data_IF_400989391559
#
_entry.id   IF_400989391559
#
_cell.length_a   1.000
_cell.length_b   1.000
_cell.length_c   1.000
_cell.angle_alpha   90.00
_cell.angle_beta   90.00
_cell.angle_gamma   90.00
#
_symmetry.space_group_name_H-M   'P 1'
#
loop_
_entity.id
_entity.type
_entity.pdbx_description
1 polymer ?
#
# COMPACT_ATOMS: atom_id res chain seq x y z
N UNK A 1 -23.67 -10.29 -21.00
CA UNK A 1 -23.41 -8.57 -20.58
C UNK A 1 -22.97 -8.40 -22.02
N UNK A 2 -23.00 -7.36 -22.52
CA UNK A 2 -22.35 -6.51 -23.69
C UNK A 2 -20.87 -6.31 -23.27
N UNK A 3 -20.83 -7.08 -24.41
CA UNK A 3 -18.69 -7.16 -24.45
C UNK A 3 -18.06 -6.04 -24.49
N UNK A 4 -19.21 -4.51 -24.91
CA UNK A 4 -18.41 -3.42 -25.60
C UNK A 4 -18.17 -2.39 -23.93
N UNK A 5 -18.67 -2.62 -23.16
CA UNK A 5 -18.51 -2.00 -22.16
C UNK A 5 -17.76 -1.89 -21.21
N UNK A 6 -17.09 -3.03 -20.50
CA UNK A 6 -15.49 -2.69 -20.44
C UNK A 6 -14.06 -2.08 -21.08
N UNK A 7 -14.51 -2.15 -22.29
CA UNK A 7 -13.63 -1.49 -23.42
C UNK A 7 -13.94 -0.24 -23.41
N UNK A 8 -14.75 0.15 -23.25
CA UNK A 8 -15.43 1.75 -23.34
C UNK A 8 -14.41 2.34 -22.19
N UNK A 9 -14.88 1.67 -21.22
CA UNK A 9 -14.59 1.99 -19.86
C UNK A 9 -12.97 1.92 -19.44
N UNK A 10 -12.55 0.84 -19.77
CA UNK A 10 -10.51 1.06 -19.93
C UNK A 10 -10.05 1.53 -20.83
N UNK A 11 -10.81 2.01 -22.37
CA UNK A 11 -10.49 2.76 -22.81
C UNK A 11 -10.65 4.03 -22.38
N UNK A 12 -11.52 4.66 -21.92
CA UNK A 12 -11.78 5.93 -21.62
C UNK A 12 -10.78 6.02 -19.88
N UNK A 13 -10.66 5.46 -19.31
CA UNK A 13 -9.56 5.70 -18.20
C UNK A 13 -8.34 5.80 -18.70
N UNK A 14 -7.88 4.97 -19.46
CA UNK A 14 -6.44 4.94 -20.09
C UNK A 14 -6.30 6.22 -21.04
N UNK A 15 -6.85 6.81 -21.73
CA UNK A 15 -7.40 7.98 -22.61
C UNK A 15 -7.06 8.87 -21.92
N UNK A 16 -7.99 9.12 -20.96
CA UNK A 16 -7.79 10.26 -19.43
C UNK A 16 -6.33 10.38 -19.02
N UNK A 17 -5.18 9.25 -18.98
CA UNK A 17 -4.26 9.88 -18.06
C UNK A 17 -3.34 9.87 -19.51
N UNK A 18 -3.76 9.86 -20.82
CA UNK A 18 -2.93 10.27 -21.79
C UNK A 18 -3.40 11.71 -21.54
N UNK A 19 -4.37 12.18 -21.92
CA UNK A 19 -4.84 13.54 -22.18
C UNK A 19 -4.61 14.21 -20.79
N UNK A 20 -3.78 13.50 -19.59
CA UNK A 20 -3.97 14.73 -18.56
C UNK A 20 -2.16 14.72 -18.40
N UNK A 21 -1.72 13.85 -19.22
CA UNK A 21 -0.10 13.78 -19.20
C UNK A 21 0.01 15.06 -20.83
N UNK A 22 -0.15 15.69 -21.32
CA UNK A 22 -0.20 16.59 -22.26
C UNK A 22 -0.54 17.67 -22.00
N UNK A 23 -2.37 17.77 -21.21
CA UNK A 23 -2.89 18.80 -20.92
C UNK A 23 -2.32 19.90 -19.61
N UNK A 24 -1.63 18.62 -18.91
CA UNK A 24 -1.24 19.41 -17.52
C UNK A 24 -2.15 19.91 -16.50
N UNK A 25 -3.38 20.13 -15.98
CA UNK A 25 -3.79 20.50 -15.35
C UNK A 25 -2.77 20.38 -13.75
N UNK A 26 -2.66 21.69 -13.01
CA UNK A 26 -2.72 21.64 -11.84
C UNK A 26 -3.43 20.57 -10.77
N UNK A 27 -4.82 20.92 -11.19
CA UNK A 27 -5.72 20.41 -10.37
C UNK A 27 -6.01 18.77 -11.19
N UNK A 28 -5.61 17.77 -11.68
CA UNK A 28 -5.38 16.82 -11.99
C UNK A 28 -4.03 15.66 -11.81
N UNK A 29 -3.56 16.43 -10.96
CA UNK A 29 -1.81 15.67 -11.15
C UNK A 29 -2.06 14.20 -10.38
N UNK A 30 -2.80 13.69 -9.78
CA UNK A 30 -3.04 12.15 -10.26
C UNK A 30 -2.84 11.68 -11.48
N UNK A 31 -3.59 11.65 -12.20
CA UNK A 31 -4.09 11.28 -13.54
C UNK A 31 -3.53 11.58 -14.34
N UNK A 32 -2.55 12.86 -14.18
CA UNK A 32 -1.09 13.45 -15.14
C UNK A 32 0.18 12.90 -14.83
N UNK A 33 0.35 11.84 -13.80
CA UNK A 33 1.41 10.81 -13.76
C UNK A 33 2.34 10.83 -14.62
N UNK A 34 1.55 10.26 -15.92
CA UNK A 34 2.51 10.60 -17.08
C UNK A 34 3.71 11.43 -17.28
N UNK A 35 2.98 12.72 -16.94
CA UNK A 35 3.92 13.89 -17.41
C UNK A 35 5.48 13.49 -16.80
N UNK A 36 5.97 12.98 -15.98
CA UNK A 36 6.90 13.02 -15.12
C UNK A 36 7.98 11.63 -16.19
N UNK A 37 7.30 10.63 -16.92
CA UNK A 37 7.67 10.11 -17.60
C UNK A 37 8.55 10.61 -19.01
N UNK A 38 9.40 10.13 -19.54
CA UNK A 38 9.94 10.59 -20.88
C UNK A 38 8.95 10.48 -22.24
N UNK A 39 8.85 11.12 -23.50
CA UNK A 39 8.00 11.02 -24.20
C UNK A 39 8.00 9.15 -24.95
N UNK A 40 9.13 8.09 -24.97
CA UNK A 40 9.28 7.11 -25.28
C UNK A 40 8.26 6.29 -24.37
N UNK A 41 8.36 6.44 -22.59
CA UNK A 41 7.19 5.61 -22.52
C UNK A 41 5.96 6.22 -22.19
N UNK A 42 5.60 7.44 -22.80
CA UNK A 42 4.07 7.89 -23.13
C UNK A 42 3.69 7.39 -24.04
N UNK A 43 4.66 7.10 -25.27
CA UNK A 43 4.30 7.01 -26.73
C UNK A 43 3.91 5.67 -26.44
N UNK A 44 4.79 4.74 -25.84
CA UNK A 44 4.56 3.09 -25.55
C UNK A 44 3.54 3.04 -24.60
N UNK A 45 2.82 3.96 -23.78
CA UNK A 45 1.41 3.61 -23.25
C UNK A 45 0.55 3.59 -23.92
N UNK A 46 0.66 5.28 -24.64
CA UNK A 46 -0.83 5.55 -25.80
C UNK A 46 -0.74 4.44 -26.74
N UNK A 47 -0.27 3.43 -27.49
CA UNK A 47 0.60 2.58 -28.23
C UNK A 47 -0.65 1.40 -27.56
N UNK A 48 0.09 1.19 -26.35
CA UNK A 48 -0.65 -0.06 -25.94
C UNK A 48 -2.05 0.05 -25.42
N UNK A 49 -2.22 1.16 -24.76
CA UNK A 49 -3.80 1.71 -24.55
C UNK A 49 -4.73 1.54 -25.83
N UNK A 50 -4.12 2.12 -27.23
CA UNK A 50 -4.87 1.76 -28.29
C UNK A 50 -4.82 0.54 -28.76
N UNK A 51 -4.00 -0.18 -28.68
CA UNK A 51 -4.11 -1.87 -28.96
C UNK A 51 -5.27 -2.69 -28.23
N UNK A 52 -5.66 -1.90 -27.42
CA UNK A 52 -6.61 -2.89 -26.33
C UNK A 52 -8.05 -2.49 -27.24
N UNK A 53 -8.12 -0.91 -27.66
CA UNK A 53 -9.33 -0.93 -28.36
C UNK A 53 -9.87 -1.97 -29.13
N UNK A 54 -8.67 -2.57 -30.09
CA UNK A 54 -8.89 -3.58 -31.20
C UNK A 54 -8.88 -5.24 -30.73
N UNK A 55 -10.03 -6.04 -31.28
CA UNK A 55 -10.40 -6.99 -30.95
C UNK A 55 -8.86 -8.05 -31.16
N UNK A 56 -8.64 -7.79 -32.34
CA UNK A 56 -7.20 -8.45 -32.67
C UNK A 56 -6.53 -8.97 -31.42
N UNK A 57 -5.57 -7.24 -31.54
CA UNK A 57 -4.62 -6.86 -30.28
C UNK A 57 -5.13 -7.62 -28.82
N UNK A 58 -6.57 -7.52 -28.31
CA UNK A 58 -7.06 -7.94 -26.99
C UNK A 58 -7.20 -9.67 -27.25
N UNK A 59 -7.96 -10.06 -28.17
CA UNK A 59 -7.66 -11.65 -28.37
C UNK A 59 -6.28 -12.17 -28.24
N UNK A 60 -5.15 -11.48 -29.29
CA UNK A 60 -4.03 -11.93 -28.71
C UNK A 60 -3.00 -11.86 -27.42
N UNK A 61 -3.22 -10.63 -26.81
CA UNK A 61 -3.18 -10.39 -25.57
C UNK A 61 -3.76 -11.03 -24.29
N UNK A 62 -4.87 -11.65 -24.51
CA UNK A 62 -5.72 -12.99 -23.55
C UNK A 62 -5.17 -14.12 -23.71
N UNK A 63 -4.63 -14.41 -25.12
CA UNK A 63 -4.19 -15.51 -25.30
C UNK A 63 -2.97 -15.81 -24.38
N UNK A 64 -1.78 -14.58 -24.35
CA UNK A 64 -0.58 -14.36 -23.86
C UNK A 64 -0.58 -13.89 -22.47
N UNK A 65 -1.79 -13.72 -21.89
CA UNK A 65 -1.50 -13.32 -20.89
C UNK A 65 -2.22 -14.90 -19.52
N UNK A 66 -2.99 -15.31 -20.72
CA UNK A 66 -3.41 -16.83 -19.94
C UNK A 66 -2.45 -17.78 -20.19
N UNK A 67 -1.48 -17.61 -20.81
CA UNK A 67 0.00 -18.73 -21.03
C UNK A 67 1.00 -18.04 -19.72
N UNK A 68 1.03 -17.15 -19.62
CA UNK A 68 1.92 -16.22 -18.24
C UNK A 68 1.37 -16.62 -17.71
N UNK A 69 -0.40 -16.44 -17.42
CA UNK A 69 -0.27 -16.81 -15.83
C UNK A 69 -0.46 -18.37 -15.44
N UNK A 70 -0.49 -19.13 -16.60
CA UNK A 70 -0.17 -20.41 -16.12
C UNK A 70 1.24 -20.92 -15.73
N UNK A 71 2.21 -20.03 -16.56
CA UNK A 71 3.81 -20.22 -16.24
C UNK A 71 3.66 -19.94 -14.51
N UNK A 72 3.42 -18.63 -14.34
CA UNK A 72 3.24 -17.88 -12.68
C UNK A 72 2.47 -18.66 -11.90
N UNK A 73 1.55 -19.31 -11.92
CA UNK A 73 0.82 -20.22 -11.38
C UNK A 73 1.44 -21.54 -10.69
N UNK A 74 1.69 -22.41 -11.89
CA UNK A 74 2.32 -23.40 -11.37
C UNK A 74 2.97 -24.14 -12.65
N UNK A 75 3.92 -23.93 -13.14
CA UNK A 75 4.49 -24.55 -14.29
C UNK A 75 4.60 -26.12 -13.64
N UNK A 76 4.69 -27.06 -14.30
CA UNK A 76 4.15 -28.47 -14.73
C UNK A 76 5.17 -28.95 -14.37
N UNK A 77 5.98 -28.65 -13.09
CA UNK A 77 6.83 -29.67 -12.25
C UNK A 77 7.79 -28.28 -11.64
N UNK A 78 8.74 -29.03 -10.39
CA UNK A 78 8.92 -28.48 -9.09
C UNK A 78 10.23 -27.31 -9.66
N UNK A 79 10.73 -27.63 -10.89
CA UNK A 79 11.77 -26.75 -11.52
C UNK A 79 11.24 -25.56 -12.23
N UNK A 80 9.82 -25.81 -12.73
CA UNK A 80 9.27 -24.20 -13.32
C UNK A 80 8.99 -23.30 -12.09
N UNK A 81 8.01 -24.28 -11.35
CA UNK A 81 7.97 -23.33 -10.03
C UNK A 81 9.48 -22.09 -9.60
N UNK A 82 10.37 -22.84 -9.39
CA UNK A 82 11.93 -22.33 -8.90
C UNK A 82 12.02 -21.36 -10.03
N UNK A 83 11.91 -21.72 -11.49
CA UNK A 83 12.06 -20.65 -12.46
C UNK A 83 11.23 -19.30 -12.05
N UNK A 84 9.92 -19.63 -12.03
CA UNK A 84 8.68 -18.54 -11.80
C UNK A 84 9.26 -17.53 -10.85
N UNK A 85 9.96 -18.35 -9.60
CA UNK A 85 10.32 -17.33 -8.92
C UNK A 85 11.35 -16.35 -9.05
N UNK A 86 12.39 -17.34 -9.65
CA UNK A 86 13.98 -16.66 -9.46
C UNK A 86 13.43 -15.32 -10.62
N UNK A 87 12.70 -15.77 -11.86
CA UNK A 87 12.06 -14.76 -12.62
C UNK A 87 11.42 -13.35 -12.38
N UNK A 88 10.72 -13.97 -11.28
CA UNK A 88 9.52 -12.65 -10.46
C UNK A 88 10.45 -12.18 -9.65
N UNK A 89 11.45 -12.51 -8.74
CA UNK A 89 12.50 -11.39 -7.81
C UNK A 89 13.42 -11.13 -8.75
N UNK A 90 13.93 -11.64 -9.69
CA UNK A 90 15.12 -11.22 -10.42
C UNK A 90 14.47 -9.79 -11.69
N UNK A 91 13.60 -10.47 -11.74
CA UNK A 91 12.36 -9.20 -12.57
C UNK A 91 11.91 -7.98 -12.06
N UNK A 92 11.61 -8.05 -10.74
CA UNK A 92 11.30 -7.25 -9.66
C UNK A 92 12.22 -6.58 -9.80
N UNK A 93 13.55 -7.12 -8.84
CA UNK A 93 14.74 -6.40 -8.26
C UNK A 93 15.21 -5.53 -9.68
N UNK A 94 15.41 -5.97 -10.92
CA UNK A 94 15.53 -5.19 -11.85
C UNK A 94 15.05 -3.98 -12.65
N UNK A 95 13.81 -4.09 -12.35
CA UNK A 95 13.14 -3.15 -12.38
C UNK A 95 12.93 -2.02 -11.58
N UNK A 96 12.82 -2.75 -10.54
CA UNK A 96 12.77 -1.59 -9.30
C UNK A 96 14.14 -0.39 -9.48
N UNK A 97 15.04 -1.31 -9.54
CA UNK A 97 17.07 -1.24 -9.29
C UNK A 97 16.66 0.35 -10.66
N UNK A 98 16.13 -0.51 -11.94
CA UNK A 98 16.57 0.45 -13.33
C UNK A 98 15.82 1.40 -13.44
N UNK A 99 14.59 1.72 -12.80
CA UNK A 99 13.69 2.34 -12.64
C UNK A 99 13.34 3.39 -11.55
N UNK A 100 14.62 3.45 -10.72
CA UNK A 100 14.43 3.80 -10.01
C UNK A 100 13.85 5.86 -9.68
N UNK A 101 13.75 6.05 -8.67
CA UNK A 101 12.75 7.62 -8.72
C UNK A 101 14.52 8.50 -8.85
N UNK A 102 14.38 9.58 -9.83
CA UNK A 102 15.32 10.66 -10.08
C UNK A 102 14.70 11.69 -9.24
N UNK A 103 13.76 11.94 -8.41
CA UNK A 103 13.39 12.87 -7.92
C UNK A 103 13.42 13.12 -6.04
N UNK A 104 13.71 13.27 -5.66
CA UNK A 104 13.81 13.31 -3.84
C UNK A 104 12.77 14.54 -3.14
N UNK A 105 12.30 15.39 -4.14
CA UNK A 105 11.55 16.50 -3.43
C UNK A 105 9.82 16.49 -3.37
N UNK A 106 9.79 15.36 -3.71
CA UNK A 106 8.27 14.79 -3.37
C UNK A 106 8.57 13.99 -2.15
N UNK A 107 7.89 14.77 -1.10
CA UNK A 107 7.87 13.76 0.53
C UNK A 107 8.88 14.91 0.99
N UNK A 108 9.71 14.12 2.08
CA UNK A 108 10.77 14.18 3.09
C UNK A 108 11.54 13.94 2.83
N UNK A 109 12.33 13.27 1.54
CA UNK A 109 13.10 12.51 1.16
C UNK A 109 14.69 13.22 1.44
N UNK A 110 15.24 14.89 1.20
CA UNK A 110 16.24 15.10 1.72
C UNK A 110 16.34 15.37 2.80
N UNK A 111 15.35 15.43 3.78
CA UNK A 111 15.38 15.56 5.20
C UNK A 111 15.93 14.07 5.82
N UNK A 112 15.36 13.52 5.17
CA UNK A 112 15.80 12.09 5.84
C UNK A 112 16.98 11.62 5.63
N UNK A 113 17.88 11.67 4.12
CA UNK A 113 18.90 11.85 3.78
C UNK A 113 20.11 12.27 4.89
N UNK A 114 19.89 13.34 4.85
CA UNK A 114 20.08 14.88 5.86
C UNK A 114 20.40 13.87 7.26
N UNK A 115 19.30 13.77 7.60
CA UNK A 115 18.95 12.78 9.19
C UNK A 115 19.90 11.67 9.64
N UNK A 116 20.04 11.06 7.89
CA UNK A 116 20.95 9.20 8.25
C UNK A 116 22.46 9.88 8.19
N UNK A 117 22.75 10.73 7.45
CA UNK A 117 24.16 11.39 7.74
C UNK A 117 24.46 12.01 8.95
N UNK A 118 23.82 11.87 9.95
CA UNK A 118 24.08 12.16 11.31
C UNK A 118 24.40 13.85 11.48
N UNK A 119 23.82 14.49 10.69
CA UNK A 119 23.82 16.28 10.74
C UNK A 119 23.16 16.07 12.13
N UNK A 120 21.78 15.67 12.01
CA UNK A 120 21.00 15.98 13.74
C UNK A 120 21.39 14.94 14.40
N UNK A 121 22.39 14.43 14.75
CA UNK A 121 22.39 12.92 15.74
C UNK A 121 22.38 13.71 17.07
N UNK A 122 22.17 15.45 17.43
CA UNK A 122 21.65 16.10 18.56
C UNK A 122 20.11 16.79 19.40
N UNK A 123 19.48 16.34 17.83
CA UNK A 123 17.63 16.31 18.07
C UNK A 123 17.13 14.96 17.71
N UNK A 124 16.61 14.54 18.93
CA UNK A 124 15.75 13.22 18.65
C UNK A 124 14.63 13.57 17.82
N UNK A 125 14.49 13.12 16.81
CA UNK A 125 13.04 13.52 15.75
C UNK A 125 12.41 12.63 16.74
N UNK A 126 11.09 13.09 16.84
CA UNK A 126 10.23 12.37 16.65
C UNK A 126 9.41 11.79 15.69
N UNK A 127 9.91 11.18 15.36
CA UNK A 127 9.34 10.52 13.76
C UNK A 127 8.07 9.59 14.04
N UNK A 128 7.33 9.71 13.03
CA UNK A 128 5.91 9.03 12.94
C UNK A 128 6.69 7.30 12.69
N UNK A 129 7.44 7.35 11.96
CA UNK A 129 7.97 5.64 11.92
C UNK A 129 9.43 5.27 12.50
N UNK A 130 9.50 5.32 13.90
CA UNK A 130 10.37 5.45 14.59
C UNK A 130 11.22 3.48 14.48
N UNK A 131 10.57 2.67 14.64
CA UNK A 131 11.03 1.45 14.39
C UNK A 131 11.78 1.53 13.06
N UNK A 132 11.05 2.01 12.13
CA UNK A 132 11.35 1.98 10.24
C UNK A 132 12.59 2.66 10.33
N UNK A 133 12.73 3.62 11.54
CA UNK A 133 13.81 4.75 10.87
C UNK A 133 15.37 4.15 11.52
N UNK A 134 14.49 3.46 12.45
CA UNK A 134 15.81 2.63 13.51
C UNK A 134 16.08 1.64 12.32
N UNK A 135 15.74 0.78 11.85
CA UNK A 135 15.97 -0.05 10.46
C UNK A 135 16.78 0.32 9.94
N UNK A 136 16.32 1.18 9.19
CA UNK A 136 16.77 2.29 8.01
C UNK A 136 18.37 2.60 8.21
N UNK A 137 18.68 3.23 9.69
CA UNK A 137 19.78 3.32 10.45
C UNK A 137 20.56 2.57 10.56
N UNK A 138 20.73 1.38 11.10
CA UNK A 138 20.77 -0.31 11.38
C UNK A 138 21.44 -0.58 10.07
N UNK A 139 20.74 -0.64 9.04
CA UNK A 139 21.27 -0.67 7.31
C UNK A 139 22.37 0.29 7.05
N UNK A 140 22.11 1.42 6.97
CA UNK A 140 23.44 2.22 6.61
C UNK A 140 24.68 1.77 7.47
N UNK A 141 24.60 2.04 8.59
CA UNK A 141 25.72 1.26 9.70
C UNK A 141 26.23 0.23 9.13
N UNK A 142 25.89 -0.42 8.86
CA UNK A 142 26.09 -1.60 8.70
C UNK A 142 26.61 -1.83 7.22
N UNK A 143 26.04 -0.88 6.37
CA UNK A 143 26.74 -0.74 4.63
C UNK A 143 27.54 0.32 4.69
N UNK A 144 27.95 0.89 5.63
CA UNK A 144 29.16 2.32 5.72
C UNK A 144 30.26 1.39 4.94
N UNK A 145 30.61 0.70 4.68
CA UNK A 145 32.11 -0.23 3.67
C UNK A 145 31.73 -0.48 2.62
N UNK A 146 30.94 -0.61 2.42
CA UNK A 146 30.00 -1.10 0.89
C UNK A 146 29.17 0.19 0.18
N UNK A 147 28.94 1.25 0.95
CA UNK A 147 28.26 2.36 0.06
C UNK A 147 28.28 3.41 0.97
N UNK A 148 28.31 4.56 0.39
CA UNK A 148 28.78 5.69 1.77
C UNK A 148 27.73 7.34 1.26
N UNK A 149 26.46 6.52 1.45
CA UNK A 149 25.53 7.54 1.21
C UNK A 149 24.05 7.16 1.45
N UNK A 150 23.34 8.06 2.20
CA UNK A 150 21.63 7.52 2.47
C UNK A 150 21.18 7.55 0.99
N UNK A 151 21.09 7.85 0.40
CA UNK A 151 20.60 7.60 -0.98
C UNK A 151 20.50 6.05 -1.06
N UNK A 152 21.47 5.60 -1.47
CA UNK A 152 22.29 4.29 -1.31
C UNK A 152 21.56 3.58 -0.64
N UNK A 153 21.37 3.82 1.33
CA UNK A 153 20.75 3.08 1.87
C UNK A 153 19.28 2.95 1.38
N UNK A 154 18.47 4.00 1.34
CA UNK A 154 17.25 4.27 0.97
C UNK A 154 16.84 3.80 0.23
N UNK A 155 17.46 3.56 -1.31
CA UNK A 155 17.06 2.57 -2.17
C UNK A 155 17.22 1.45 -2.27
N UNK A 156 18.39 0.86 -1.56
CA UNK A 156 18.77 -0.69 -1.05
C UNK A 156 17.25 -1.29 -0.13
N UNK A 157 16.64 -0.44 0.92
CA UNK A 157 15.66 -0.76 1.43
C UNK A 157 14.24 -0.71 1.14
N UNK A 158 13.88 0.28 0.32
CA UNK A 158 12.94 0.50 -0.91
C UNK A 158 12.67 -0.94 -1.37
N UNK A 159 14.18 -0.97 -2.38
CA UNK A 159 13.76 -2.51 -3.42
C UNK A 159 13.83 -3.49 -2.61
N UNK A 160 14.25 -3.44 -1.53
CA UNK A 160 13.93 -4.98 -0.73
C UNK A 160 12.63 -5.50 -0.23
N UNK A 161 12.34 -3.86 0.13
CA UNK A 161 10.62 -4.08 0.57
C UNK A 161 9.82 -4.24 -0.48
N UNK A 162 10.25 -4.11 -1.39
CA UNK A 162 9.00 -4.30 -3.14
C UNK A 162 9.81 -5.74 -3.41
N UNK A 163 10.65 -6.63 -3.23
CA UNK A 163 11.22 -7.86 -3.20
C UNK A 163 10.05 -8.54 -2.20
N UNK A 164 10.35 -8.23 -1.17
CA UNK A 164 9.30 -8.84 0.34
C UNK A 164 8.20 -8.83 -0.26
N UNK A 165 7.53 -7.32 -1.04
CA UNK A 165 5.97 -7.50 -1.63
C UNK A 165 5.64 -8.29 -2.53
N UNK A 166 6.37 -8.72 -3.67
CA UNK A 166 5.96 -9.62 -4.38
C UNK A 166 6.35 -11.03 -3.95
N UNK A 167 6.43 -11.08 -2.73
CA UNK A 167 6.59 -12.93 -2.55
C UNK A 167 5.19 -12.82 -1.94
N UNK A 168 4.84 -11.68 -1.08
CA UNK A 168 3.68 -11.74 -0.04
C UNK A 168 2.40 -11.45 -1.27
N UNK A 169 2.41 -10.79 -2.28
CA UNK A 169 1.39 -10.62 -3.47
C UNK A 169 1.27 -11.74 -4.29
N UNK A 170 2.30 -12.49 -4.95
CA UNK A 170 2.50 -14.06 -5.05
C UNK A 170 1.69 -14.95 -4.16
N UNK A 171 1.97 -15.11 -2.58
CA UNK A 171 0.83 -15.82 -1.97
C UNK A 171 -0.52 -15.07 -1.67
N UNK A 172 -0.70 -14.19 -1.41
CA UNK A 172 -2.03 -13.56 -1.45
C UNK A 172 -2.77 -14.08 -2.52
N UNK A 173 -2.15 -14.03 -4.05
CA UNK A 173 -2.89 -14.15 -5.48
C UNK A 173 -3.10 -15.82 -4.84
N UNK A 174 -2.02 -16.48 -4.71
CA UNK A 174 -2.76 -17.99 -4.93
C UNK A 174 -3.24 -18.28 -3.38
N UNK A 175 -3.67 -17.66 -2.35
CA UNK A 175 -4.58 -18.01 -1.48
C UNK A 175 -5.84 -17.50 -1.98
N UNK A 176 -6.28 -16.48 -2.42
CA UNK A 176 -7.49 -15.90 -2.99
C UNK A 176 -7.75 -16.42 -4.16
N UNK A 177 -7.29 -16.63 -5.06
CA UNK A 177 -7.40 -17.31 -6.63
C UNK A 177 -7.56 -19.08 -6.95
N UNK A 178 -8.60 -18.87 -7.64
CA UNK A 178 -9.40 -20.06 -7.61
C UNK A 178 -8.56 -21.34 -8.84
N UNK A 179 -7.93 -20.35 -9.73
CA UNK A 179 -7.40 -20.64 -11.02
C UNK A 179 -6.52 -19.95 -11.18
N UNK A 180 -5.45 -20.03 -12.32
CA UNK A 180 -4.43 -19.75 -12.70
C UNK A 180 -4.75 -18.26 -13.33
N UNK A 181 -5.70 -17.60 -13.99
CA UNK A 181 -6.13 -16.91 -14.42
C UNK A 181 -6.43 -15.62 -13.16
N UNK A 182 -7.53 -15.93 -11.96
CA UNK A 182 -8.13 -15.11 -11.19
C UNK A 182 -6.70 -14.96 -10.31
N UNK A 183 -5.73 -15.72 -10.16
CA UNK A 183 -4.26 -15.61 -9.01
C UNK A 183 -3.88 -13.88 -10.38
N UNK A 184 -3.42 -14.61 -11.47
CA UNK A 184 -2.29 -13.84 -12.45
C UNK A 184 -3.46 -12.20 -12.12
N UNK A 185 -4.79 -12.13 -11.96
CA UNK A 185 -5.54 -10.57 -11.78
C UNK A 185 -5.49 -10.35 -10.20
N UNK A 186 -4.72 -11.09 -9.40
CA UNK A 186 -5.09 -10.25 -8.33
C UNK A 186 -3.48 -9.97 -7.98
N UNK A 187 -2.56 -10.74 -8.66
CA UNK A 187 -1.29 -10.29 -8.57
C UNK A 187 -1.13 -9.03 -9.57
N UNK A 188 -2.10 -8.74 -10.63
CA UNK A 188 -1.60 -8.03 -11.50
C UNK A 188 -2.36 -6.67 -10.87
N UNK A 189 -3.83 -6.93 -10.05
CA UNK A 189 -3.94 -5.81 -9.26
C UNK A 189 -3.58 -4.85 -8.23
N UNK A 190 -2.64 -6.02 -7.86
CA UNK A 190 -1.85 -5.72 -6.40
C UNK A 190 -0.56 -4.79 -7.14
N UNK A 191 0.18 -5.24 -8.08
CA UNK A 191 1.24 -4.45 -9.17
C UNK A 191 1.22 -3.49 -9.34
N UNK A 192 -0.34 -3.72 -10.29
CA UNK A 192 -0.58 -2.26 -10.54
C UNK A 192 -1.40 -0.74 -10.08
N UNK A 193 -0.85 -0.78 -8.72
CA UNK A 193 -1.44 -0.09 -7.93
C UNK A 193 0.13 1.05 -7.78
N UNK A 194 -0.48 2.57 -7.50
CA UNK A 194 0.73 3.55 -7.44
C UNK A 194 1.50 3.29 -6.81
N UNK A 195 0.90 2.90 -5.40
CA UNK A 195 2.56 2.86 -4.25
C UNK A 195 3.36 1.52 -4.83
N UNK A 196 3.56 1.28 -5.92
CA UNK A 196 4.50 0.25 -6.23
C UNK A 196 5.72 1.75 -6.28
N UNK A 197 5.30 2.56 -6.66
CA UNK A 197 6.42 3.61 -6.73
C UNK A 197 7.35 3.75 -5.93
N UNK A 198 6.83 3.60 -4.77
CA UNK A 198 7.53 3.34 -3.43
C UNK A 198 8.75 2.44 -3.09
N UNK A 199 8.91 1.33 -4.23
CA UNK A 199 9.92 0.20 -4.40
C UNK A 199 11.27 0.48 -5.21
N UNK A 200 10.84 1.78 -6.21
CA UNK A 200 11.92 2.16 -7.03
C UNK A 200 12.74 2.85 -6.58
N UNK A 201 13.56 2.51 -5.25
CA UNK A 201 14.42 3.28 -4.24
C UNK A 201 13.95 4.37 -4.09
N UNK A 202 12.47 4.88 -3.72
CA UNK A 202 12.11 6.02 -3.26
C UNK A 202 12.56 6.38 -1.93
N UNK A 203 12.51 7.58 -1.37
CA UNK A 203 13.58 7.57 -0.42
C UNK A 203 12.50 8.02 0.65
N UNK A 204 11.75 7.08 1.43
CA UNK A 204 10.95 7.06 2.45
C UNK A 204 10.89 6.26 3.76
N UNK A 205 10.00 6.67 4.56
CA UNK A 205 9.84 5.47 5.40
C UNK A 205 9.26 4.21 5.45
N UNK A 206 8.29 4.57 4.70
CA UNK A 206 6.96 3.75 4.36
C UNK A 206 6.94 2.61 3.51
N UNK A 207 8.01 2.33 2.66
CA UNK A 207 7.98 1.40 1.49
C UNK A 207 7.79 -0.10 2.37
N UNK A 208 8.47 0.11 3.79
CA UNK A 208 8.18 -1.53 4.26
C UNK A 208 7.27 -1.84 4.95
N UNK A 209 6.18 -1.12 4.99
CA UNK A 209 4.59 -0.95 5.24
C UNK A 209 4.21 -1.90 4.74
N UNK A 210 3.91 -1.58 3.46
CA UNK A 210 3.16 -2.14 2.29
C UNK A 210 2.88 -3.98 2.10
N UNK A 211 4.25 -4.96 2.48
CA UNK A 211 4.62 -5.96 2.02
C UNK A 211 4.09 -6.64 3.82
N UNK A 212 3.60 -5.72 4.86
CA UNK A 212 3.42 -6.45 6.14
C UNK A 212 1.76 -5.80 6.16
N UNK A 213 1.77 -4.57 5.77
CA UNK A 213 0.04 -4.78 5.50
C UNK A 213 -0.69 -5.94 5.01
N UNK A 214 0.06 -5.88 3.68
CA UNK A 214 -0.78 -7.31 2.65
C UNK A 214 -1.02 -8.31 3.88
N UNK A 215 0.53 -8.64 4.27
CA UNK A 215 0.62 -10.15 5.21
C UNK A 215 -0.23 -9.94 6.42
N UNK A 216 -0.43 -8.68 6.90
CA UNK A 216 -1.67 -8.67 7.90
C UNK A 216 -3.24 -9.15 7.63
N UNK A 217 -3.34 -8.65 5.89
CA UNK A 217 -4.84 -8.96 5.55
C UNK A 217 -4.37 -10.26 5.35
N UNK A 218 -3.81 -10.82 4.90
CA UNK A 218 -3.87 -12.79 4.75
C UNK A 218 -3.84 -13.88 6.15
N UNK A 219 -2.66 -13.18 7.45
CA UNK A 219 -3.18 -13.63 8.26
C UNK A 219 -4.33 -13.10 8.75
N UNK A 220 -4.98 -11.99 8.93
CA UNK A 220 -6.78 -12.40 9.03
C UNK A 220 -7.80 -12.97 7.99
N UNK A 221 -7.41 -13.53 6.71
CA UNK A 221 -8.03 -14.33 6.20
C UNK A 221 -8.02 -15.32 6.87
N UNK A 222 -6.13 -15.75 6.86
CA UNK A 222 -6.67 -17.25 7.75
C UNK A 222 -6.63 -17.75 8.69
N UNK A 223 -7.05 -16.54 9.83
CA UNK A 223 -7.42 -16.20 10.83
C UNK A 223 -8.82 -16.47 11.09
N UNK A 224 -9.45 -16.37 9.94
CA UNK A 224 -11.43 -16.81 9.57
C UNK A 224 -11.13 -17.75 8.86
N UNK A 225 -10.13 -18.53 8.41
CA UNK A 225 -10.46 -19.40 7.80
C UNK A 225 -10.16 -20.78 8.99
N UNK A 226 -9.63 -20.41 10.26
CA UNK A 226 -9.82 -21.71 10.82
C UNK A 226 -8.18 -21.83 10.87
N UNK A 227 -7.82 -21.74 10.28
CA UNK A 227 -6.16 -21.75 9.93
C UNK A 227 -5.31 -21.37 10.76
N UNK A 228 -5.38 -20.40 11.59
CA UNK A 228 -4.44 -19.36 12.29
C UNK A 228 -5.25 -19.00 13.64
N UNK A 229 -4.32 -18.52 14.50
CA UNK A 229 -4.86 -17.95 15.97
C UNK A 229 -5.22 -16.50 15.65
N UNK A 230 -5.93 -15.35 16.28
CA UNK A 230 -5.74 -13.93 16.04
C UNK A 230 -4.77 -13.10 16.98
N UNK A 231 -3.89 -13.82 17.28
CA UNK A 231 -2.72 -13.28 18.14
C UNK A 231 -1.83 -13.34 16.92
N UNK A 232 -1.43 -13.65 15.80
CA UNK A 232 -0.76 -13.58 14.98
C UNK A 232 -1.13 -12.46 13.85
N UNK A 233 -2.20 -12.24 13.37
CA UNK A 233 -2.60 -10.75 13.18
C UNK A 233 -2.39 -9.72 14.08
N UNK A 234 -2.71 -9.91 15.46
CA UNK A 234 -2.85 -9.00 16.37
C UNK A 234 -1.21 -8.31 16.74
N UNK A 235 -0.25 -9.52 17.03
CA UNK A 235 1.18 -9.12 16.77
C UNK A 235 1.65 -8.31 15.57
N UNK A 236 1.31 -8.89 14.82
CA UNK A 236 2.08 -8.13 13.72
C UNK A 236 1.09 -6.73 13.47
N UNK A 237 -0.26 -6.40 13.83
CA UNK A 237 -0.08 -5.05 13.73
C UNK A 237 0.47 -4.38 14.91
N UNK A 238 0.69 -4.86 15.79
CA UNK A 238 1.34 -4.05 16.88
C UNK A 238 3.13 -3.71 16.03
N UNK A 239 3.50 -4.91 15.18
CA UNK A 239 4.98 -4.39 14.99
C UNK A 239 4.33 -3.05 13.41
N UNK A 240 3.53 -3.35 12.88
CA UNK A 240 2.87 -2.06 11.83
C UNK A 240 2.66 -1.19 13.10
N UNK A 241 2.02 -0.84 13.99
CA UNK A 241 1.97 0.48 14.56
C UNK A 241 3.50 1.36 15.14
N UNK A 242 4.36 0.37 15.83
CA UNK A 242 5.85 0.32 16.02
C UNK A 242 6.22 1.11 14.61
N UNK A 243 6.05 0.48 13.33
CA UNK A 243 7.17 0.64 11.83
C UNK A 243 5.81 1.98 11.60
N UNK A 244 4.88 2.55 11.71
CA UNK A 244 4.46 3.33 11.77
C UNK A 244 3.29 4.00 12.37
N UNK A 245 3.27 4.77 13.12
CA UNK A 245 1.93 5.17 14.28
C UNK A 245 0.58 5.37 13.70
N UNK A 246 0.38 5.94 11.53
CA UNK A 246 -0.63 5.59 10.94
C UNK A 246 -1.62 4.26 10.68
N UNK A 247 -0.15 3.35 10.82
CA UNK A 247 -1.20 1.93 10.78
C UNK A 247 -1.85 1.78 12.19
N UNK A 248 -1.99 2.62 12.93
CA UNK A 248 -3.36 2.38 13.96
C UNK A 248 -4.86 2.41 13.35
N UNK A 249 -4.81 3.42 11.84
CA UNK A 249 -6.02 3.04 11.17
C UNK A 249 -6.88 1.59 10.73
N UNK A 250 -5.67 0.90 11.11
CA UNK A 250 -6.25 -0.70 10.82
C UNK A 250 -6.56 -1.52 12.02
N UNK A 251 -6.62 -0.75 13.26
CA UNK A 251 -7.29 -1.44 14.52
C UNK A 251 -8.65 -1.67 14.87
N UNK A 252 -9.30 -0.81 14.13
CA UNK A 252 -10.65 -1.22 13.60
C UNK A 252 -10.97 -3.28 12.94
N UNK A 253 -10.05 -3.24 11.61
CA UNK A 253 -10.00 -4.13 11.46
C UNK A 253 -10.04 -5.42 11.90
N UNK A 254 -8.91 -5.78 13.29
CA UNK A 254 -8.50 -6.69 14.06
C UNK A 254 -9.62 -7.10 15.32
N UNK A 255 -10.35 -5.53 15.39
CA UNK A 255 -11.91 -5.55 15.93
C UNK A 255 -12.90 -6.31 15.34
N UNK A 256 -13.11 -6.06 14.24
CA UNK A 256 -13.92 -6.70 13.13
C UNK A 256 -13.35 -8.24 13.08
N UNK A 257 -12.18 -8.22 13.12
CA UNK A 257 -11.41 -10.29 12.72
C UNK A 257 -11.98 -10.62 14.16
N UNK A 258 -11.72 -10.08 14.93
CA UNK A 258 -12.24 -11.17 16.49
C UNK A 258 -13.40 -11.21 16.40
N UNK A 259 -14.45 -10.08 15.84
CA UNK A 259 -15.84 -10.46 16.10
C UNK A 259 -16.35 -11.31 15.00
N UNK A 260 -16.04 -11.42 13.67
CA UNK A 260 -15.89 -12.29 12.55
C UNK A 260 -15.76 -13.55 12.71
N UNK A 261 -14.42 -13.74 13.37
CA UNK A 261 -14.49 -15.07 13.88
C UNK A 261 -15.11 -15.57 15.12
N UNK A 262 -15.32 -15.32 15.69
CA UNK A 262 -16.01 -16.20 16.80
C UNK A 262 -17.78 -16.40 15.90
N UNK A 263 -18.02 -15.28 15.43
CA UNK A 263 -18.97 -15.17 14.62
C UNK A 263 -19.52 -16.78 13.84
N UNK A 264 -18.14 -17.08 12.78
CA UNK A 264 -17.73 -18.16 11.73
C UNK A 264 -18.02 -19.30 13.12
N UNK A 265 -17.14 -19.75 14.40
CA UNK A 265 -16.90 -20.76 15.15
C UNK A 265 -18.43 -21.27 15.70
N UNK A 266 -19.49 -20.31 15.23
CA UNK A 266 -21.05 -20.55 15.59
C UNK A 266 -20.95 -20.53 17.65
N UNK A 267 -20.59 -19.82 17.90
CA UNK A 267 -20.42 -19.36 19.12
C UNK A 267 -21.80 -18.27 19.47
N UNK A 268 -22.49 -18.96 19.79
CA UNK A 268 -24.24 -19.25 20.19
C UNK A 268 -24.84 -18.94 21.57
N UNK A 269 -25.57 -18.27 21.98
CA UNK A 269 -25.89 -18.38 23.45
C UNK A 269 -25.78 -16.99 24.43
N UNK A 270 -26.11 -16.79 26.20
CA UNK A 270 -25.71 -15.96 26.47
C UNK A 270 -24.23 -15.53 27.06
N UNK A 271 -23.27 -16.09 26.86
CA UNK A 271 -22.23 -16.53 26.83
C UNK A 271 -21.45 -15.22 25.80
N UNK A 272 -21.79 -15.34 24.23
CA UNK A 272 -21.49 -14.34 23.60
C UNK A 272 -20.40 -13.18 23.60
N UNK A 273 -21.44 -12.46 24.16
CA UNK A 273 -21.03 -10.97 24.53
C UNK A 273 -19.08 -11.13 25.01
N UNK A 274 -19.77 -12.01 26.44
CA UNK A 274 -18.19 -12.17 27.33
C UNK A 274 -16.81 -12.50 26.43
N UNK A 275 -17.14 -13.62 25.60
CA UNK A 275 -16.34 -14.76 24.31
C UNK A 275 -15.46 -13.21 23.85
N UNK A 276 -16.33 -12.54 23.46
CA UNK A 276 -16.56 -11.30 22.39
C UNK A 276 -15.33 -10.70 22.77
N UNK A 277 -15.83 -9.84 23.72
CA UNK A 277 -14.88 -8.82 24.51
C UNK A 277 -13.89 -9.30 24.94
N UNK A 278 -13.71 -10.45 25.56
CA UNK A 278 -12.24 -11.23 25.44
C UNK A 278 -11.15 -10.85 24.24
N UNK A 279 -12.26 -11.22 23.56
CA UNK A 279 -11.56 -12.58 22.28
C UNK A 279 -10.79 -10.60 21.86
N UNK A 280 -11.56 -9.97 21.32
CA UNK A 280 -11.29 -7.98 21.11
C UNK A 280 -10.44 -7.59 21.92
N UNK A 281 -10.35 -7.82 23.08
CA UNK A 281 -9.68 -7.22 24.07
C UNK A 281 -8.26 -7.67 24.56
N UNK A 282 -8.44 -8.99 24.42
CA UNK A 282 -7.29 -9.58 24.43
C UNK A 282 -6.19 -9.20 22.66
N UNK A 283 -6.63 -9.30 21.65
CA UNK A 283 -6.41 -8.97 20.58
C UNK A 283 -5.95 -7.41 20.53
N UNK A 284 -6.51 -6.74 20.92
CA UNK A 284 -6.19 -5.03 21.28
C UNK A 284 -4.75 -4.70 22.32
N UNK A 285 -5.29 -5.01 23.54
CA UNK A 285 -4.00 -5.47 23.92
C UNK A 285 -2.96 -6.15 23.81
N UNK A 286 -2.52 -7.18 23.25
CA UNK A 286 -1.64 -7.92 22.44
C UNK A 286 -0.64 -7.18 21.71
N UNK A 287 -1.65 -6.41 20.61
CA UNK A 287 -1.10 -5.47 19.56
C UNK A 287 -0.26 -4.19 20.02
N UNK A 288 -0.81 -3.68 21.53
CA UNK A 288 -0.54 -2.38 22.03
C UNK A 288 0.86 -2.88 22.98
N UNK A 289 0.93 -4.17 23.59
CA UNK A 289 2.29 -4.95 24.64
C UNK A 289 2.99 -5.12 23.17
N UNK A 290 2.93 -5.48 22.04
CA UNK A 290 4.09 -5.64 20.82
C UNK A 290 4.57 -4.57 20.23
N UNK A 291 3.79 -3.27 20.09
CA UNK A 291 3.86 -1.86 19.54
C UNK A 291 4.95 -1.63 21.20
N UNK A 292 4.11 -1.38 21.87
CA UNK A 292 5.36 -1.04 22.85
C UNK A 292 5.87 -1.55 23.42
N UNK A 293 6.54 -2.50 23.17
CA UNK A 293 7.89 -3.57 23.64
C UNK A 293 8.97 -3.41 22.42
N UNK A 294 8.06 -3.29 20.92
CA UNK A 294 9.15 -2.75 19.75
C UNK A 294 9.61 -1.06 20.18
N UNK A 295 8.89 -0.34 20.34
CA UNK A 295 9.41 1.06 20.92
C UNK A 295 10.60 0.98 21.94
N UNK A 296 10.49 0.46 22.96
CA UNK A 296 11.06 -0.26 24.37
C UNK A 296 11.91 -0.44 23.79
N UNK A 297 12.48 -1.49 22.86
CA UNK A 297 13.63 -2.33 22.44
C UNK A 297 14.59 -0.84 21.72
N UNK A 298 13.61 -0.16 21.24
CA UNK A 298 14.93 0.91 20.43
C UNK A 298 14.69 1.99 21.03
N UNK A 299 14.14 2.27 22.54
CA UNK A 299 14.56 3.48 23.47
C UNK A 299 13.77 4.38 23.23
N UNK A 300 12.48 3.98 22.53
CA UNK A 300 11.72 5.60 21.88
C UNK A 300 10.97 5.90 23.03
N UNK A 301 11.17 7.48 23.34
CA UNK A 301 10.42 7.86 24.05
C UNK A 301 8.92 8.06 23.72
N UNK A 302 8.00 7.23 23.64
CA UNK A 302 6.36 7.53 23.50
C UNK A 302 5.49 8.45 24.11
N UNK A 303 6.05 8.91 25.53
CA UNK A 303 5.29 10.35 26.32
C UNK A 303 5.90 11.26 25.67
N UNK A 304 7.48 11.14 25.67
CA UNK A 304 7.78 13.04 25.28
C UNK A 304 7.02 12.80 23.73
N UNK A 305 7.21 11.99 22.91
CA UNK A 305 6.54 11.86 21.77
C UNK A 305 4.94 12.41 21.60
N UNK A 306 4.08 12.13 22.28
CA UNK A 306 2.86 12.31 22.43
C UNK A 306 2.57 13.47 22.98
N UNK A 307 2.99 14.21 24.02
CA UNK A 307 3.48 15.38 24.68
C UNK A 307 3.82 16.63 23.60
N UNK A 308 4.97 16.44 23.03
CA UNK A 308 5.61 17.40 21.87
C UNK A 308 4.47 17.40 20.38
N UNK A 309 3.11 16.73 20.09
CA UNK A 309 2.68 16.45 19.37
C UNK A 309 1.09 17.17 19.65
N UNK A 310 1.35 18.48 19.64
CA UNK A 310 -0.02 19.49 19.42
C UNK A 310 -0.64 19.49 17.89
N UNK A 311 -1.91 19.02 18.02
CA UNK A 311 -3.20 19.18 17.34
C UNK A 311 -3.12 19.18 15.68
N UNK A 312 -2.28 19.10 15.03
CA UNK A 312 -2.19 19.44 13.56
C UNK A 312 -2.60 18.65 12.32
N UNK A 313 -2.49 17.06 12.35
CA UNK A 313 -2.36 16.13 11.39
C UNK A 313 -4.53 15.56 11.33
N UNK A 314 -4.66 16.48 11.70
CA UNK A 314 -6.64 16.36 11.18
C UNK A 314 -6.58 17.76 11.01
N UNK A 315 -7.53 17.93 9.91
CA UNK A 315 -8.32 19.09 8.92
C UNK A 315 -9.12 19.21 9.93
N UNK A 316 -9.15 20.61 10.83
CA UNK A 316 -10.25 21.51 11.57
C UNK A 316 -11.68 21.47 10.38
N UNK A 317 -12.37 21.21 11.08
CA UNK A 317 -14.00 21.49 9.94
C UNK A 317 -14.14 23.14 9.33
N UNK A 318 -13.77 23.98 10.66
CA UNK A 318 -14.05 25.75 9.95
C UNK A 318 -12.91 25.96 10.03
N UNK A 319 -11.84 25.83 10.37
CA UNK A 319 -10.26 26.54 10.22
C UNK A 319 -10.07 27.10 9.04
N UNK A 320 -9.69 28.51 8.86
CA UNK A 320 -9.41 28.81 7.59
C UNK A 320 -8.10 28.71 7.12
N UNK A 321 -7.56 28.00 5.83
CA UNK A 321 -6.58 27.84 5.41
C UNK A 321 -5.65 29.40 5.62
N UNK A 322 -4.50 28.63 5.82
CA UNK A 322 -3.19 29.05 6.46
C UNK A 322 -1.86 28.35 6.30
N UNK A 323 -0.75 28.66 6.65
CA UNK A 323 0.92 28.09 6.14
C UNK A 323 0.39 26.35 7.02
N UNK A 324 -0.30 26.08 7.86
CA UNK A 324 -0.38 25.00 8.51
C UNK A 324 -1.38 23.59 7.54
N UNK A 325 -2.34 24.42 7.03
CA UNK A 325 -3.42 23.97 6.15
C UNK A 325 -3.76 24.51 5.43
N UNK A 326 -3.73 23.65 4.21
CA UNK A 326 -4.07 24.37 3.14
C UNK A 326 -5.59 24.30 2.70
N UNK A 327 -6.28 23.65 3.16
CA UNK A 327 -8.09 23.79 2.97
C UNK A 327 -8.29 22.97 4.51
N UNK A 328 -9.99 23.46 4.53
CA UNK A 328 -10.93 23.04 5.02
C UNK A 328 -11.32 21.96 4.80
N UNK A 329 -11.89 20.76 6.04
CA UNK A 329 -12.07 18.98 5.27
C UNK A 329 -13.05 19.39 4.34
N UNK A 330 -14.00 20.13 4.07
CA UNK A 330 -15.45 20.22 3.51
C UNK A 330 -14.94 21.40 2.40
N UNK A 331 -14.01 21.24 1.85
CA UNK A 331 -13.45 22.25 0.47
C UNK A 331 -13.63 21.35 -0.62
N UNK A 332 -13.67 22.50 -2.34
CA UNK A 332 -13.83 21.94 -2.80
C UNK A 332 -12.50 20.85 -3.41
N UNK A 333 -11.27 22.33 -3.57
CA UNK A 333 -9.67 21.20 -3.86
C UNK A 333 -9.81 20.22 -2.74
N UNK A 334 -9.97 19.79 -1.80
CA UNK A 334 -10.04 18.62 -0.71
C UNK A 334 -11.20 17.59 -1.78
N UNK A 335 -11.79 17.85 -2.16
CA UNK A 335 -12.21 16.54 -2.73
C UNK A 335 -11.70 16.24 -4.06
N UNK A 336 -11.26 17.22 -4.87
CA UNK A 336 -10.40 17.39 -6.30
C UNK A 336 -8.88 16.52 -6.01
N UNK A 337 -8.36 16.54 -4.89
CA UNK A 337 -7.32 16.15 -4.53
C UNK A 337 -7.39 15.13 -3.83
N UNK A 338 -8.79 14.69 -2.99
CA UNK A 338 -8.84 12.83 -2.90
C UNK A 338 -9.13 12.21 -3.86
N UNK A 339 -9.98 12.79 -5.13
CA UNK A 339 -9.72 11.79 -6.08
C UNK A 339 -8.35 11.81 -6.91
N UNK A 340 -7.87 12.69 -7.11
CA UNK A 340 -6.52 12.47 -7.40
C UNK A 340 -5.55 11.69 -7.09
N UNK A 341 -5.43 11.72 -5.43
CA UNK A 341 -5.17 10.95 -4.63
C UNK A 341 -4.84 9.05 -5.34
N UNK A 342 -6.66 8.66 -5.66
CA UNK A 342 -6.96 7.33 -5.89
C UNK A 342 -7.03 7.26 -7.20
N UNK A 343 -6.50 8.25 -7.96
CA UNK A 343 -6.11 8.29 -9.61
C UNK A 343 -4.72 7.68 -9.41
N UNK A 344 -4.03 8.59 -8.45
CA UNK A 344 -2.21 7.91 -8.71
C UNK A 344 -2.34 6.82 -8.18
N UNK A 345 -2.64 6.47 -6.61
CA UNK A 345 -2.93 5.25 -5.89
C UNK A 345 -3.10 4.23 -6.41
N UNK A 346 -4.32 4.36 -6.79
CA UNK A 346 -5.47 2.98 -6.87
C UNK A 346 -6.08 3.01 -8.10
N UNK A 347 -5.17 2.76 -9.04
CA UNK A 347 -5.83 3.40 -10.70
C UNK A 347 -6.30 1.89 -11.01
N UNK A 348 -5.65 0.83 -10.53
CA UNK A 348 -6.17 -0.52 -10.96
C UNK A 348 -7.58 -1.10 -9.90
N UNK A 349 -7.60 -0.66 -8.66
CA UNK A 349 -8.68 -0.52 -8.33
C UNK A 349 -10.03 0.43 -8.40
N UNK A 350 -9.36 1.00 -9.17
CA UNK A 350 -10.86 1.89 -9.58
C UNK A 350 -11.11 1.19 -11.00
N UNK A 351 -10.28 1.00 -11.86
CA UNK A 351 -10.35 -0.08 -12.87
C UNK A 351 -11.75 -1.21 -12.94
N UNK A 352 -11.03 -2.14 -11.90
CA UNK A 352 -11.67 -2.56 -11.42
C UNK A 352 -13.26 -2.50 -10.94
N UNK A 353 -13.24 -1.43 -9.99
CA UNK A 353 -14.73 -0.77 -9.13
C UNK A 353 -15.60 -0.39 -10.08
N UNK A 354 -15.14 0.47 -11.92
CA UNK A 354 -15.68 0.88 -12.80
C UNK A 354 -16.07 -0.14 -13.73
N UNK A 355 -15.04 -1.29 -13.92
CA UNK A 355 -15.72 -2.56 -14.45
C UNK A 355 -16.68 -3.54 -14.31
N UNK A 356 -16.62 -3.54 -12.86
CA UNK A 356 -17.04 -4.78 -11.91
C UNK A 356 -18.59 -4.40 -11.20
N UNK A 357 -19.43 -4.67 -11.66
CA UNK A 357 -20.82 -3.99 -11.66
C UNK A 357 -21.01 -4.48 -9.75
N UNK A 358 -20.64 -5.89 -9.75
CA UNK A 358 -20.50 -6.73 -8.54
C UNK A 358 -19.61 -7.76 -8.54
N UNK A 359 -18.35 -7.62 -8.21
CA UNK A 359 -17.11 -8.63 -7.70
C UNK A 359 -17.45 -9.15 -6.60
N UNK A 360 -17.88 -10.30 -6.71
CA UNK A 360 -18.29 -11.22 -6.09
C UNK A 360 -17.06 -12.52 -5.43
N UNK A 361 -15.72 -11.94 -5.76
CA UNK A 361 -14.41 -12.23 -5.15
C UNK A 361 -14.44 -12.71 -3.79
N UNK A 362 -14.29 -11.85 -2.64
CA UNK A 362 -14.91 -12.54 -1.10
C UNK A 362 -16.28 -12.54 -1.08
N UNK A 363 -16.68 -13.42 -0.52
CA UNK A 363 -17.68 -13.92 0.62
C UNK A 363 -18.01 -13.63 1.46
N UNK A 364 -18.74 -13.67 2.91
CA UNK A 364 -19.16 -14.07 3.95
C UNK A 364 -18.00 -12.61 4.96
N UNK A 365 -17.53 -13.72 5.50
CA UNK A 365 -16.35 -12.78 6.61
C UNK A 365 -15.27 -12.09 5.37
N UNK A 366 -14.84 -12.55 5.63
CA UNK A 366 -13.90 -12.39 4.47
C UNK A 366 -14.24 -10.80 3.95
N UNK A 367 -14.84 -10.51 3.31
CA UNK A 367 -14.91 -9.52 2.55
C UNK A 367 -15.67 -8.32 3.84
N UNK A 368 -15.84 -8.85 4.75
CA UNK A 368 -16.10 -7.74 5.51
C UNK A 368 -14.88 -7.12 6.35
N UNK A 369 -14.06 -7.99 6.55
CA UNK A 369 -12.95 -7.56 7.44
C UNK A 369 -11.79 -6.66 6.22
N UNK A 370 -11.66 -7.08 5.43
CA UNK A 370 -10.97 -6.27 3.87
C UNK A 370 -11.54 -5.08 3.94
N UNK A 371 -13.02 -4.70 3.89
CA UNK A 371 -13.53 -3.71 3.54
C UNK A 371 -13.16 -2.69 5.01
N UNK A 372 -13.51 -3.19 6.14
CA UNK A 372 -13.09 -2.64 7.48
C UNK A 372 -11.50 -2.19 7.56
N UNK A 373 -10.87 -3.00 7.10
CA UNK A 373 -8.92 -2.90 7.05
C UNK A 373 -9.20 -1.68 5.91
N UNK A 374 -10.00 -1.77 4.84
CA UNK A 374 -9.72 -0.17 3.94
C UNK A 374 -10.53 0.68 4.13
N UNK A 375 -11.29 0.41 4.92
CA UNK A 375 -12.21 1.83 5.31
C UNK A 375 -11.67 2.94 6.14
N UNK A 376 -10.91 2.58 7.23
CA UNK A 376 -10.20 3.64 8.40
C UNK A 376 -8.93 4.30 7.54
N UNK A 377 -8.01 3.42 6.93
CA UNK A 377 -7.25 4.56 6.15
C UNK A 377 -7.73 5.47 4.88
N UNK A 378 -8.72 4.75 4.43
CA UNK A 378 -9.52 5.69 3.93
C UNK A 378 -10.27 6.97 4.50
N UNK A 379 -10.95 7.04 5.40
CA UNK A 379 -11.14 7.70 6.53
C UNK A 379 -10.50 8.98 6.69
N UNK A 380 -8.83 8.43 6.68
CA UNK A 380 -8.06 8.91 7.15
C UNK A 380 -7.67 9.81 6.38
N UNK A 381 -7.29 9.65 5.32
CA UNK A 381 -6.98 10.10 3.64
C UNK A 381 -7.97 11.43 3.35
N UNK A 382 -9.48 10.97 4.21
CA UNK A 382 -10.33 12.51 4.12
C UNK A 382 -10.16 13.29 4.85
N UNK A 383 -9.75 12.31 6.17
CA UNK A 383 -9.72 13.68 7.81
C UNK A 383 -7.96 14.44 7.67
N UNK A 384 -7.20 13.94 7.43
CA UNK A 384 -5.86 13.77 7.26
C UNK A 384 -5.47 15.46 6.33
N UNK A 385 -4.62 16.07 7.58
CA UNK A 385 -3.97 17.07 6.67
C UNK A 385 -2.98 16.85 6.23
N UNK A 386 -2.37 17.02 5.18
CA UNK A 386 -1.36 16.81 3.97
C UNK A 386 -0.35 18.03 4.53
N UNK A 387 0.33 17.97 5.23
CA UNK A 387 1.50 18.90 5.68
C UNK A 387 2.10 19.75 4.35
N UNK A 388 2.05 18.94 3.66
CA UNK A 388 3.12 19.50 2.20
C UNK A 388 2.35 19.37 1.12
N UNK A 389 0.84 19.62 0.67
CA UNK A 389 -0.09 19.13 0.42
C UNK A 389 -0.37 17.96 -0.34
N UNK A 390 -1.75 17.89 -0.77
CA UNK A 390 -1.97 16.23 -1.03
C UNK A 390 -0.97 15.69 -2.24
N UNK A 391 -0.09 16.67 -2.92
CA UNK A 391 0.51 15.89 -3.99
C UNK A 391 1.56 15.86 -3.86
N UNK A 392 2.40 16.39 -2.57
CA UNK A 392 4.04 15.91 -1.90
C UNK A 392 3.83 14.93 -0.70
N UNK A 393 2.74 14.54 -0.15
CA UNK A 393 2.51 13.27 0.65
C UNK A 393 1.42 12.60 0.36
N UNK A 394 1.43 12.48 -0.83
CA UNK A 394 0.79 11.27 -1.75
C UNK A 394 0.75 9.69 -1.30
N UNK A 395 2.24 9.54 -0.58
CA UNK A 395 2.83 8.68 -0.59
C UNK A 395 2.14 8.49 1.01
N UNK A 396 1.78 8.69 2.17
CA UNK A 396 1.10 8.46 3.28
C UNK A 396 0.07 8.33 3.34
N UNK A 397 -0.71 8.40 2.18
CA UNK A 397 -1.96 8.37 1.86
C UNK A 397 -2.06 7.20 0.78
N UNK A 398 -1.20 6.51 0.35
CA UNK A 398 -1.45 5.17 -0.23
C UNK A 398 -1.75 4.49 0.42
N UNK A 399 -1.61 4.36 1.84
CA UNK A 399 -1.76 2.96 2.64
C UNK A 399 -3.78 2.58 2.50
N UNK A 400 -4.42 3.24 1.74
CA UNK A 400 -5.83 3.23 1.61
C UNK A 400 -6.03 2.24 -0.02
N UNK A 401 -5.12 2.26 -0.58
CA UNK A 401 -4.97 1.42 -2.08
C UNK A 401 -4.45 0.34 -1.78
#
# INVERSE_FOLDING_TARGET
MDRSKPIIVAGLFLGLHILFAYWQPVSAWGAGFLRFHDTVFRVIFALLSLALLFLAARRRLGRWTWGFARFLDNGYGAWQSVLSWVLLLLGGLLVFWGMRSAVHLLGDGIMLMRELEDFWSEIPRTDRAPLTFWIVRGLHRAGASAWDSAETTYRIFSCVSGILFLVVARYAARLLGKDALERFLILALLLGAGYMQLFFGYVENYAFLFPFMLLYLLLGILALKGRLAIWWPAALLGVLMALHITMMTLAPSLLALAILKNRVNGVSGTTVPVRLAASAGFAILLSAVVCFGALLLIQFDLIAYLQKRQGFYILNLFAEPGPKQHYRLFSFGKLVDFANQYFLVAPSSLMVLLLCRRANCLQGSDRRFVLVAALFPILFTVVANPELGAFRDWDVFAFAA
#
